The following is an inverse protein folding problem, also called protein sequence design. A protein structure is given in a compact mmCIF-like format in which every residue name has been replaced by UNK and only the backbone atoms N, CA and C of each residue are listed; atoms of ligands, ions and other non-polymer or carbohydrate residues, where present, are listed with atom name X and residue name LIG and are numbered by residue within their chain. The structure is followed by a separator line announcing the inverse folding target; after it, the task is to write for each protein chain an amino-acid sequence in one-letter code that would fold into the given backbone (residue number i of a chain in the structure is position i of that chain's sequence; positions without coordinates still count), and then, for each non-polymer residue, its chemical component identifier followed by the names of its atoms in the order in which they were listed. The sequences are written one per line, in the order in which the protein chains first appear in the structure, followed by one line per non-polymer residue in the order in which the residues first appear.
data_IF_582729196490
#
_entry.id   IF_582729196490
#
_cell.length_a   1.000
_cell.length_b   1.000
_cell.length_c   1.000
_cell.angle_alpha   90.00
_cell.angle_beta   90.00
_cell.angle_gamma   90.00
#
_symmetry.space_group_name_H-M   'P 1'
#
loop_
_entity.id
_entity.type
_entity.pdbx_description
1 polymer ?
#
# COMPACT_ATOMS: atom_id res chain seq x y z
N UNK A 1 5.74 -14.35 1.66
CA UNK A 1 4.40 -13.88 0.66
C UNK A 1 2.94 -13.02 1.96
N UNK A 2 2.82 -12.05 1.11
CA UNK A 2 1.87 -11.06 1.11
C UNK A 2 0.61 -11.56 1.00
N UNK A 3 -0.54 -11.55 2.34
CA UNK A 3 -1.83 -12.08 1.97
C UNK A 3 -2.47 -10.94 1.53
N UNK A 4 -3.14 -10.96 0.43
CA UNK A 4 -4.22 -9.53 0.65
C UNK A 4 -5.48 -9.35 1.07
N UNK A 5 -6.70 -8.82 1.34
CA UNK A 5 -7.75 -9.01 2.03
C UNK A 5 -8.89 -9.11 1.12
N UNK A 6 -9.26 -9.53 1.07
CA UNK A 6 -10.48 -9.64 -0.13
C UNK A 6 -11.21 -7.94 0.25
N UNK A 7 -11.43 -7.26 -0.97
CA UNK A 7 -11.95 -5.95 -0.48
C UNK A 7 -13.41 -5.79 -1.23
N UNK A 8 -14.16 -5.21 -0.66
CA UNK A 8 -15.71 -5.00 -1.28
C UNK A 8 -15.71 -3.99 -1.81
N UNK A 9 -16.47 -3.87 -3.04
CA UNK A 9 -16.63 -2.34 -3.84
C UNK A 9 -18.13 -1.54 -3.24
N UNK A 10 -18.83 -2.73 -3.01
CA UNK A 10 -20.01 -2.62 -2.89
C UNK A 10 -20.38 -2.27 -1.20
N UNK A 11 -19.18 -1.95 -0.65
CA UNK A 11 -18.89 -1.72 1.16
C UNK A 11 -19.21 -0.28 1.11
N UNK A 12 -19.34 -0.26 2.45
CA UNK A 12 -19.50 1.17 2.82
C UNK A 12 -18.43 1.64 3.09
N UNK A 13 -17.17 1.42 2.97
CA UNK A 13 -16.09 2.15 2.97
C UNK A 13 -15.33 2.03 1.72
N UNK A 14 -14.84 3.16 0.93
CA UNK A 14 -13.56 3.09 -0.09
C UNK A 14 -13.10 2.13 0.03
N UNK A 15 -12.33 1.48 -1.44
CA UNK A 15 -11.19 0.06 -1.43
C UNK A 15 -10.31 0.65 -0.98
N UNK A 16 -9.36 1.66 -0.92
CA UNK A 16 -8.48 2.64 -0.47
C UNK A 16 -8.49 2.57 1.09
N UNK A 17 -9.25 3.24 1.82
CA UNK A 17 -9.71 2.86 3.05
C UNK A 17 -9.22 1.13 3.73
N UNK A 18 -10.01 0.40 2.84
CA UNK A 18 -10.02 -1.25 3.19
C UNK A 18 -8.91 -1.55 3.41
N UNK A 19 -7.68 -1.48 2.27
CA UNK A 19 -6.42 -2.04 1.85
C UNK A 19 -5.74 -0.92 3.07
N UNK A 20 -5.77 0.31 2.80
CA UNK A 20 -5.12 1.09 4.07
C UNK A 20 -5.57 0.42 5.72
N UNK A 21 -6.40 -0.09 5.88
CA UNK A 21 -6.32 -0.27 7.31
C UNK A 21 -6.01 -2.14 7.57
N UNK A 22 -6.26 -2.15 6.71
CA UNK A 22 -5.63 -4.00 6.50
C UNK A 22 -4.15 -3.55 6.67
N UNK A 23 -3.02 -3.40 5.84
CA UNK A 23 -1.77 -2.75 5.80
C UNK A 23 -1.40 -2.35 6.84
N UNK A 24 -2.02 -1.47 7.39
CA UNK A 24 -1.57 -0.89 8.67
C UNK A 24 -2.02 -2.21 9.90
N UNK A 25 -2.84 -2.75 9.90
CA UNK A 25 -3.01 -4.02 10.92
C UNK A 25 -2.20 -4.76 10.45
N UNK A 26 -1.39 -5.31 9.68
CA UNK A 26 -0.49 -6.37 9.46
C UNK A 26 1.09 -5.63 10.08
N UNK A 27 1.32 -4.37 9.85
CA UNK A 27 2.32 -3.91 10.31
C UNK A 27 2.35 -3.21 11.71
N UNK A 28 0.76 -3.16 12.28
CA UNK A 28 0.92 -2.52 13.85
C UNK A 28 1.22 -4.19 14.30
N UNK A 29 0.28 -5.14 13.69
CA UNK A 29 0.58 -6.87 13.97
C UNK A 29 2.05 -7.69 14.37
N UNK A 30 3.24 -6.59 13.73
CA UNK A 30 4.14 -7.30 13.38
C UNK A 30 4.48 -8.41 12.08
N UNK A 31 3.24 -8.89 11.13
CA UNK A 31 3.11 -9.52 10.26
C UNK A 31 3.79 -8.99 9.15
N UNK A 32 3.73 -7.72 8.62
CA UNK A 32 4.23 -6.72 7.83
C UNK A 32 5.58 -6.24 8.43
N UNK A 33 7.07 -6.38 8.79
CA UNK A 33 8.01 -5.60 9.47
C UNK A 33 7.68 -4.36 8.59
N UNK A 34 8.06 -3.51 9.61
CA UNK A 34 8.88 -2.01 9.07
C UNK A 34 9.92 -1.90 8.10
N UNK A 35 9.61 -1.20 6.97
CA UNK A 35 11.06 -1.15 5.89
C UNK A 35 10.49 -2.28 5.08
N UNK A 36 9.93 -3.31 5.04
CA UNK A 36 9.47 -4.33 4.12
C UNK A 36 8.81 -3.55 3.08
N UNK A 37 9.75 -3.94 1.75
CA UNK A 37 9.21 -3.41 0.13
C UNK A 37 7.59 -4.40 -0.03
N UNK A 38 6.91 -3.22 0.24
CA UNK A 38 5.61 -3.16 -0.19
C UNK A 38 5.29 -3.72 -1.87
N UNK A 39 4.40 -4.79 -2.31
CA UNK A 39 4.44 -5.17 -3.88
C UNK A 39 3.85 -3.84 -4.87
N UNK A 40 4.54 -3.59 -5.98
CA UNK A 40 4.35 -2.81 -6.84
C UNK A 40 2.50 -2.32 -7.09
N UNK A 41 2.12 -1.70 -7.71
CA UNK A 41 0.72 -1.02 -7.42
C UNK A 41 0.05 -2.17 -8.61
N UNK A 42 0.71 -2.20 -9.30
CA UNK A 42 0.12 -3.21 -10.32
C UNK A 42 0.33 -4.69 -9.66
N UNK A 43 0.85 -5.23 -9.20
CA UNK A 43 1.15 -6.49 -8.51
C UNK A 43 0.05 -6.22 -8.25
N UNK A 44 0.06 -5.26 -6.56
CA UNK A 44 -1.51 -5.33 -5.87
C UNK A 44 -2.53 -5.36 -6.46
N UNK A 45 -2.78 -4.41 -7.44
CA UNK A 45 -4.18 -4.54 -8.17
C UNK A 45 -4.74 -5.27 -8.86
N UNK A 46 -3.60 -6.13 -9.66
CA UNK A 46 -3.95 -7.42 -9.92
C UNK A 46 -4.23 -8.64 -8.99
N UNK A 47 -3.38 -8.89 -8.03
CA UNK A 47 -3.44 -9.73 -6.72
C UNK A 47 -5.35 -9.84 -6.78
N UNK A 48 -5.72 -8.50 -6.41
CA UNK A 48 -6.54 -7.81 -5.53
C UNK A 48 -8.15 -7.82 -6.67
N UNK A 49 -7.53 -7.91 -7.50
CA UNK A 49 -8.81 -7.49 -9.05
C UNK A 49 -9.32 -6.42 -8.87
N UNK A 50 -8.82 -5.22 -8.61
CA UNK A 50 -9.23 -3.81 -8.41
C UNK A 50 -8.26 -3.00 -9.44
N UNK A 51 -8.93 -1.61 -9.68
CA UNK A 51 -8.22 -0.71 -10.36
C UNK A 51 -6.82 -0.42 -9.24
N UNK A 52 -5.69 0.58 -10.36
CA UNK A 52 -4.72 0.71 -9.54
C UNK A 52 -4.54 1.55 -8.66
N UNK A 53 -5.89 2.73 -9.22
CA UNK A 53 -6.29 4.14 -8.15
C UNK A 53 -6.16 3.81 -6.63
N UNK A 54 -7.11 2.94 -6.00
CA UNK A 54 -7.28 2.85 -4.87
C UNK A 54 -5.71 2.08 -3.97
N UNK A 55 -5.21 1.39 -5.33
CA UNK A 55 -3.43 0.61 -4.21
C UNK A 55 -2.51 1.73 -4.00
N UNK A 56 -2.95 2.72 -4.52
CA UNK A 56 -1.82 3.72 -4.88
C UNK A 56 -2.38 4.87 -3.47
N UNK A 57 -3.36 4.98 -3.39
CA UNK A 57 -3.92 6.10 -2.42
C UNK A 57 -3.66 5.35 -1.60
N UNK A 58 -4.15 4.05 -0.93
CA UNK A 58 -3.93 2.97 0.23
C UNK A 58 -2.32 3.76 0.19
N UNK A 59 -1.07 3.30 -0.26
CA UNK A 59 0.15 3.65 -0.22
C UNK A 59 0.71 4.57 -0.03
N UNK A 60 0.03 5.67 -0.52
CA UNK A 60 0.17 7.24 -0.59
C UNK A 60 0.32 7.39 1.15
N UNK A 61 -0.96 7.16 1.60
CA UNK A 61 -1.78 7.18 3.35
C UNK A 61 -0.76 6.19 4.09
N UNK A 62 -0.35 5.29 4.29
CA UNK A 62 0.58 4.54 4.11
C UNK A 62 2.14 5.15 4.54
N UNK A 63 2.68 6.12 3.47
CA UNK A 63 3.62 6.42 3.77
C UNK A 63 3.48 7.96 4.13
N UNK A 64 2.36 8.62 3.83
CA UNK A 64 2.15 9.93 4.99
C UNK A 64 2.12 9.70 6.37
N UNK A 65 2.15 8.50 6.99
CA UNK A 65 1.85 7.96 8.78
C UNK A 65 3.32 7.40 8.68
N UNK A 66 4.60 7.43 7.70
CA UNK A 66 5.49 7.11 7.92
C UNK A 66 5.64 5.48 8.06
N UNK A 67 4.11 4.70 7.62
CA UNK A 67 4.75 3.15 7.47
C UNK A 67 5.39 2.31 6.51
N UNK A 68 5.85 3.41 5.43
CA UNK A 68 6.80 2.74 4.40
C UNK A 68 7.33 3.72 4.21
N UNK A 69 8.66 4.13 4.93
CA UNK A 69 9.88 4.94 4.98
C UNK A 69 11.26 4.52 4.43
N UNK A 70 10.61 3.48 3.17
CA UNK A 70 11.76 2.96 2.06
C UNK A 70 11.59 3.30 0.65
N UNK A 71 11.89 4.58 0.07
CA UNK A 71 12.16 5.18 -1.19
C UNK A 71 12.06 6.19 -1.43
N UNK A 72 12.27 7.14 -0.35
CA UNK A 72 12.07 8.75 -0.92
C UNK A 72 13.60 9.06 -1.54
N UNK A 73 14.69 8.24 -1.49
CA UNK A 73 16.18 8.47 -1.64
C UNK A 73 16.60 7.96 -3.07
N UNK A 74 16.08 7.49 -3.70
CA UNK A 74 16.24 6.98 -5.09
C UNK A 74 15.68 7.71 -6.49
N UNK A 75 14.55 8.32 -6.22
CA UNK A 75 13.79 8.68 -7.54
C UNK A 75 13.82 10.02 -7.53
N UNK A 76 14.22 11.08 -6.25
CA UNK A 76 14.21 12.30 -6.32
C UNK A 76 15.64 13.13 -6.58
N UNK A 77 16.33 12.26 -6.81
CA UNK A 77 17.72 12.93 -7.22
C UNK A 77 17.98 12.15 -8.74
N UNK A 78 17.22 11.96 -9.37
CA UNK A 78 17.27 11.07 -11.02
C UNK A 78 16.99 12.74 -11.91
N UNK A 79 16.05 13.37 -11.25
CA UNK A 79 16.01 14.62 -12.39
C UNK A 79 16.16 16.00 -12.12
N UNK A 80 17.03 16.20 -11.30
CA UNK A 80 17.80 17.71 -11.35
C UNK A 80 19.19 17.86 -11.94
N UNK A 81 19.58 17.08 -12.75
CA UNK A 81 20.90 17.53 -13.78
C UNK A 81 20.49 18.04 -15.00
#
# INVERSE_FOLDING_TARGET
MLIFPSLNESGRNPLYIQLYEFLKREIMNGRLPYGVRLPSIRSAASQLHISATPVETAYQQLLAEGFNQQAEERLLFASYT
#
